data_IF_941898257600
#
_entry.id   IF_941898257600
#
_cell.length_a   1.000
_cell.length_b   1.000
_cell.length_c   1.000
_cell.angle_alpha   90.00
_cell.angle_beta   90.00
_cell.angle_gamma   90.00
#
_symmetry.space_group_name_H-M   'P 1'
#
loop_
_entity.id
_entity.type
_entity.pdbx_description
1 polymer ?
#
# COMPACT_ATOMS: atom_id res chain seq x y z
N UNK A 1 -12.13 1.65 12.71
CA UNK A 1 -11.37 2.72 12.56
C UNK A 1 -9.86 1.99 12.19
N UNK A 2 -9.66 1.45 10.70
CA UNK A 2 -8.53 0.63 10.25
C UNK A 2 -7.41 1.35 10.07
N UNK A 3 -6.23 1.41 10.95
CA UNK A 3 -4.74 1.91 10.40
C UNK A 3 -3.74 0.78 10.14
N UNK A 4 -3.20 1.49 8.55
CA UNK A 4 -2.27 0.36 7.75
C UNK A 4 -0.91 1.18 7.72
N UNK A 5 0.04 0.62 8.02
CA UNK A 5 1.36 1.44 7.36
C UNK A 5 1.52 1.26 5.53
N UNK A 6 1.46 2.15 5.01
CA UNK A 6 1.64 2.08 3.68
C UNK A 6 3.18 2.22 2.81
N UNK A 7 3.69 1.16 2.20
CA UNK A 7 4.46 1.61 1.41
C UNK A 7 5.01 0.96 0.54
N UNK A 8 5.26 1.85 -0.71
CA UNK A 8 5.24 2.23 -1.69
C UNK A 8 6.34 0.40 -2.67
N UNK A 9 5.47 0.01 -3.65
CA UNK A 9 5.94 -1.53 -4.32
C UNK A 9 7.68 -1.25 -4.41
N UNK A 10 8.13 -0.50 -4.83
CA UNK A 10 9.45 -0.20 -5.31
C UNK A 10 10.37 -0.12 -4.23
N UNK A 11 9.91 0.59 -2.98
CA UNK A 11 10.93 0.30 -1.86
C UNK A 11 10.65 -0.93 -1.06
N UNK A 12 9.12 -1.71 -1.60
CA UNK A 12 9.68 -3.14 -0.85
C UNK A 12 10.34 -4.20 -1.61
N UNK A 13 10.40 -3.86 -2.99
CA UNK A 13 11.74 -4.66 -3.71
C UNK A 13 12.81 -3.93 -3.29
N UNK A 14 13.10 -2.89 -3.28
CA UNK A 14 14.40 -2.57 -2.81
C UNK A 14 15.19 -2.68 -1.35
N UNK A 15 14.27 -2.95 -0.34
CA UNK A 15 14.28 -3.61 0.71
C UNK A 15 14.82 -5.12 1.22
N UNK A 16 13.99 -5.79 0.03
CA UNK A 16 14.27 -7.18 -0.62
C UNK A 16 15.83 -7.98 -1.40
N UNK A 17 16.05 -6.55 -2.50
CA UNK A 17 17.12 -6.65 -3.08
C UNK A 17 18.75 -6.31 -1.71
N UNK A 18 18.23 -5.46 -1.32
CA UNK A 18 19.46 -5.33 0.12
C UNK A 18 19.36 -6.55 0.76
N UNK A 19 18.55 -6.96 1.33
CA UNK A 19 18.69 -8.66 2.16
C UNK A 19 18.99 -9.59 1.59
N UNK A 20 18.80 -9.49 0.22
CA UNK A 20 19.73 -10.24 -0.37
C UNK A 20 21.09 -10.23 -0.81
N UNK A 21 21.18 -9.16 -1.25
CA UNK A 21 22.69 -8.89 -0.66
C UNK A 21 23.84 -8.92 0.51
N UNK A 22 22.94 -8.19 1.63
CA UNK A 22 23.37 -7.76 3.17
C UNK A 22 22.46 -8.60 4.43
N UNK A 23 21.53 -9.82 3.75
CA UNK A 23 20.89 -9.94 5.21
C UNK A 23 22.16 -11.15 5.78
N UNK A 24 21.41 -11.25 6.64
CA UNK A 24 22.03 -12.79 7.37
C UNK A 24 20.81 -13.69 7.39
N UNK A 25 21.50 -14.95 7.11
CA UNK A 25 21.14 -15.93 6.65
C UNK A 25 20.05 -16.31 7.97
N UNK A 26 18.84 -16.80 8.27
CA UNK A 26 17.88 -17.18 9.71
C UNK A 26 17.18 -15.90 9.83
N UNK A 27 17.61 -14.66 9.47
CA UNK A 27 17.07 -13.82 10.14
C UNK A 27 15.80 -13.39 9.32
N UNK A 28 14.85 -12.53 10.53
CA UNK A 28 13.47 -12.18 9.69
C UNK A 28 14.01 -10.33 10.25
N UNK A 29 13.41 -9.74 8.69
CA UNK A 29 13.63 -8.55 8.84
C UNK A 29 12.31 -7.93 8.31
N UNK A 30 11.71 -6.98 9.43
CA UNK A 30 10.19 -6.46 8.96
C UNK A 30 10.59 -5.07 8.14
N UNK A 31 9.90 -4.69 6.80
CA UNK A 31 9.83 -4.01 5.91
C UNK A 31 8.83 -3.15 5.95
N UNK A 32 8.62 -1.68 6.42
CA UNK A 32 7.73 -0.58 7.04
C UNK A 32 8.16 0.83 6.40
N UNK A 33 7.21 1.76 6.33
CA UNK A 33 7.62 2.82 5.89
C UNK A 33 7.25 4.08 6.64
N UNK A 34 7.15 3.93 7.78
CA UNK A 34 6.55 4.38 9.02
C UNK A 34 5.39 5.56 8.76
N UNK A 35 4.56 5.02 6.99
CA UNK A 35 3.29 5.93 6.77
C UNK A 35 1.83 5.24 6.75
N UNK A 36 1.97 5.53 8.42
CA UNK A 36 0.73 5.29 9.36
C UNK A 36 -0.89 5.83 8.94
N UNK A 37 -1.65 5.44 8.09
CA UNK A 37 -3.11 5.73 7.41
C UNK A 37 -4.03 5.25 7.80
N UNK A 38 -5.25 5.46 8.27
CA UNK A 38 -6.50 5.10 8.08
C UNK A 38 -7.13 4.89 6.85
N UNK A 39 -7.95 3.79 6.47
CA UNK A 39 -8.63 3.43 4.80
C UNK A 39 -9.15 5.00 4.52
N UNK A 40 -9.76 5.69 5.59
CA UNK A 40 -11.14 6.61 5.30
C UNK A 40 -10.11 7.82 4.47
N UNK A 41 -8.67 8.30 5.29
CA UNK A 41 -7.51 8.86 4.81
C UNK A 41 -7.12 8.87 3.33
N UNK A 42 -7.25 7.53 2.94
CA UNK A 42 -6.37 7.11 1.30
C UNK A 42 -7.71 7.02 0.60
N UNK A 43 -8.34 6.83 1.11
CA UNK A 43 -10.02 6.88 0.44
C UNK A 43 -10.69 8.15 -0.14
N UNK A 44 -10.21 9.52 0.64
CA UNK A 44 -10.14 10.79 0.15
C UNK A 44 -9.12 11.18 -0.42
N UNK A 45 -8.04 10.88 0.15
CA UNK A 45 -6.97 11.40 -0.94
C UNK A 45 -6.81 10.62 -2.86
N UNK A 46 -7.00 9.38 -2.66
CA UNK A 46 -8.01 9.04 -3.89
C UNK A 46 -8.88 10.10 -4.80
N UNK A 47 -10.05 10.02 -4.26
CA UNK A 47 -10.91 11.24 -4.41
C UNK A 47 -10.75 12.56 -5.08
N UNK A 48 -9.77 12.80 -4.41
CA UNK A 48 -9.10 14.69 -4.38
C UNK A 48 -8.14 14.71 -6.00
N UNK A 49 -7.62 13.07 -5.65
CA UNK A 49 -6.74 13.15 -7.04
C UNK A 49 -7.27 13.18 -8.16
N UNK A 50 -8.56 12.18 -8.01
CA UNK A 50 -9.09 11.98 -9.50
C UNK A 50 -10.72 13.13 -9.58
N UNK A 51 -10.47 13.88 -8.80
CA UNK A 51 -11.46 15.63 -8.84
C UNK A 51 -12.60 14.36 -8.87
N UNK A 52 -13.28 13.63 -7.74
CA UNK A 52 -14.09 13.38 -7.32
C UNK A 52 -14.88 13.74 -6.03
N UNK A 53 -16.24 13.76 -5.96
CA UNK A 53 -16.64 14.18 -4.56
C UNK A 53 -17.00 13.43 -3.44
N UNK A 54 -16.25 13.59 -2.09
CA UNK A 54 -16.54 12.93 -0.74
C UNK A 54 -18.05 11.64 -0.76
N UNK A 55 -18.51 12.58 -1.37
CA UNK A 55 -20.16 11.56 -1.24
C UNK A 55 -20.32 10.49 -1.98
N UNK A 56 -19.09 9.90 -3.04
CA UNK A 56 -18.91 8.25 -3.46
C UNK A 56 -18.53 7.15 -2.41
N UNK A 57 -18.31 7.72 -1.12
CA UNK A 57 -17.66 7.16 -0.19
C UNK A 57 -19.30 6.75 0.68
N UNK A 58 -19.23 5.24 0.78
CA UNK A 58 -20.33 4.50 1.20
C UNK A 58 -19.79 3.75 2.55
N UNK A 59 -20.09 3.86 3.54
CA UNK A 59 -19.52 3.06 5.09
C UNK A 59 -20.05 1.88 4.81
N UNK A 60 -19.88 0.54 4.48
CA UNK A 60 -20.26 -0.43 4.91
C UNK A 60 -19.88 -1.33 5.81
N UNK A 61 -20.96 -2.57 5.88
CA UNK A 61 -20.93 -3.35 7.73
C UNK A 61 -19.44 -3.83 7.43
N UNK A 62 -18.38 -3.45 8.65
CA UNK A 62 -17.23 -4.20 8.97
C UNK A 62 -17.19 -5.53 8.91
N UNK A 63 -15.50 -5.95 8.55
CA UNK A 63 -15.08 -7.32 8.83
C UNK A 63 -15.20 -8.04 9.84
N UNK A 64 -15.91 -9.07 9.77
CA UNK A 64 -15.82 -9.88 11.00
C UNK A 64 -14.23 -10.25 11.89
N UNK A 65 -13.70 -10.08 11.90
CA UNK A 65 -11.75 -10.24 12.77
C UNK A 65 -11.19 -9.03 12.09
N UNK A 66 -11.43 -7.64 11.78
CA UNK A 66 -11.01 -6.72 10.88
C UNK A 66 -9.98 -6.31 11.86
N UNK A 67 -8.86 -6.60 12.28
CA UNK A 67 -7.73 -5.88 12.64
C UNK A 67 -7.48 -4.17 12.42
N UNK A 68 -7.43 -3.57 13.55
CA UNK A 68 -7.67 -2.37 13.91
C UNK A 68 -6.52 -1.76 13.21
N UNK A 69 -5.58 -2.29 13.45
CA UNK A 69 -3.88 -1.57 13.23
C UNK A 69 -2.97 -2.32 13.17
N UNK A 70 -2.22 -2.37 11.86
CA UNK A 70 -0.59 -3.16 11.95
C UNK A 70 0.32 -2.09 11.69
N UNK A 71 1.21 -1.92 12.44
CA UNK A 71 2.36 -0.86 12.58
C UNK A 71 3.55 -2.11 12.71
N UNK A 72 5.17 -1.69 11.76
CA UNK A 72 6.04 -2.63 12.04
C UNK A 72 7.26 -1.59 12.93
N UNK A 73 8.25 -2.57 13.14
CA UNK A 73 9.23 -1.92 13.74
C UNK A 73 10.21 -2.24 12.95
N UNK A 74 10.51 -1.50 11.96
CA UNK A 74 11.98 -1.31 10.78
C UNK A 74 13.26 -0.98 11.14
N UNK A 75 13.24 -1.12 12.57
CA UNK A 75 14.75 -0.42 12.80
C UNK A 75 16.01 -1.71 12.87
N UNK A 76 15.67 -2.56 12.70
CA UNK A 76 17.01 -4.04 12.00
C UNK A 76 17.15 -3.68 10.77
N UNK A 77 16.27 -3.36 9.44
CA UNK A 77 16.82 -3.60 8.17
C UNK A 77 16.79 -1.48 8.29
N UNK A 78 16.84 -0.82 8.50
CA UNK A 78 17.29 0.41 8.64
C UNK A 78 18.72 0.51 8.97
N UNK A 79 19.02 -0.25 10.00
CA UNK A 79 20.84 -0.31 10.64
C UNK A 79 21.75 -1.15 9.08
N UNK A 80 20.99 -1.67 8.69
CA UNK A 80 21.15 -2.04 6.99
C UNK A 80 21.45 -1.07 6.12
N UNK A 81 21.33 0.23 6.11
CA UNK A 81 21.52 1.37 5.33
C UNK A 81 19.81 1.11 4.36
N UNK A 82 19.19 0.49 4.92
CA UNK A 82 17.58 0.87 4.00
C UNK A 82 16.36 2.21 4.22
N UNK A 83 16.31 2.24 3.72
CA UNK A 83 15.49 3.78 3.86
C UNK A 83 14.27 3.68 2.48
N UNK A 84 13.09 3.71 3.36
CA UNK A 84 11.59 3.87 2.22
C UNK A 84 12.29 5.29 1.53
N UNK A 85 12.28 5.62 0.13
CA UNK A 85 12.76 6.71 -0.55
C UNK A 85 11.29 6.91 -1.31
N UNK A 86 10.17 6.78 -1.35
CA UNK A 86 8.86 7.94 -1.67
C UNK A 86 8.52 8.35 -0.81
N UNK A 87 8.16 9.58 -1.06
CA UNK A 87 7.14 10.70 -0.66
C UNK A 87 5.88 9.73 -0.57
N UNK A 88 5.08 9.56 0.83
CA UNK A 88 3.52 8.73 0.35
C UNK A 88 2.66 9.77 -0.85
N UNK A 89 2.74 10.90 -0.47
CA UNK A 89 1.56 12.17 -1.38
C UNK A 89 2.05 11.56 -2.83
N UNK A 90 3.46 11.95 -3.09
CA UNK A 90 4.06 11.33 -4.34
C UNK A 90 3.78 10.07 -5.26
N UNK A 91 3.72 9.19 -4.40
CA UNK A 91 3.36 7.96 -4.96
C UNK A 91 2.30 7.45 -4.92
N UNK A 92 1.39 8.15 -3.73
CA UNK A 92 0.22 7.89 -4.25
C UNK A 92 -0.81 8.74 -5.53
N UNK A 93 -0.23 9.94 -5.42
CA UNK A 93 -0.16 10.49 -7.41
C UNK A 93 0.14 9.46 -8.05
N UNK A 94 1.31 8.94 -8.24
CA UNK A 94 1.84 8.12 -9.73
C UNK A 94 1.41 6.68 -9.72
N UNK A 95 0.90 6.01 -8.22
CA UNK A 95 0.07 5.18 -8.34
C UNK A 95 -1.59 5.68 -8.98
N UNK A 96 -2.38 6.66 -8.95
CA UNK A 96 -3.22 6.81 -9.29
C UNK A 96 -3.10 7.04 -10.70
N UNK A 97 -2.45 7.47 -11.08
CA UNK A 97 -1.59 8.05 -12.41
C UNK A 97 -1.56 6.59 -13.63
N UNK A 98 -0.72 5.96 -13.08
CA UNK A 98 -0.72 4.97 -13.24
C UNK A 98 -1.73 3.89 -13.51
N UNK A 99 -2.62 3.76 -12.57
CA UNK A 99 -3.54 2.74 -12.58
C UNK A 99 -4.87 3.43 -13.79
N UNK A 100 -5.02 5.09 -14.17
CA UNK A 100 -5.46 5.60 -15.40
C UNK A 100 -4.92 5.87 -16.57
N UNK A 101 -3.96 5.37 -16.81
CA UNK A 101 -3.32 4.92 -18.10
C UNK A 101 -2.93 3.51 -17.95
N UNK A 102 -3.49 2.64 -17.27
CA UNK A 102 -2.86 1.16 -17.68
C UNK A 102 -4.31 0.22 -17.26
N UNK A 103 -5.53 1.26 -18.79
CA UNK A 103 -6.68 0.66 -17.93
C UNK A 103 -7.29 -1.10 -18.43
N UNK A 104 -6.57 -1.01 -19.67
CA UNK A 104 -6.95 -2.32 -20.75
C UNK A 104 -6.17 -3.56 -19.50
N UNK A 105 -5.34 -3.05 -18.71
CA UNK A 105 -3.81 -4.01 -18.03
C UNK A 105 -5.38 -4.63 -16.65
N UNK A 106 -5.65 -3.54 -16.31
CA UNK A 106 -6.80 -4.12 -14.66
C UNK A 106 -8.53 -4.15 -15.44
N UNK A 107 -8.93 -4.18 -16.66
CA UNK A 107 -10.34 -4.18 -17.11
C UNK A 107 -10.19 -5.61 -16.91
N UNK A 108 -9.08 -6.36 -17.42
CA UNK A 108 -9.12 -7.96 -17.82
C UNK A 108 -9.43 -8.86 -16.41
N UNK A 109 -8.54 -7.95 -15.87
CA UNK A 109 -8.52 -8.80 -14.02
C UNK A 109 -10.04 -8.70 -13.56
N UNK A 110 -10.78 -7.44 -13.46
CA UNK A 110 -11.46 -7.01 -13.17
C UNK A 110 -12.78 -8.06 -13.92
N UNK A 111 -13.18 -8.29 -15.03
CA UNK A 111 -14.05 -8.98 -15.57
C UNK A 111 -13.53 -10.55 -15.25
N UNK A 112 -12.25 -11.15 -15.42
CA UNK A 112 -12.60 -11.83 -14.89
C UNK A 112 -13.01 -12.65 -13.33
N UNK A 113 -12.61 -11.48 -12.00
CA UNK A 113 -13.03 -11.63 -10.88
C UNK A 113 -14.77 -11.80 -10.89
N UNK A 114 -15.68 -11.33 -12.07
CA UNK A 114 -16.68 -11.88 -11.61
C UNK A 114 -17.28 -13.32 -11.77
N UNK A 115 -16.35 -13.89 -12.81
CA UNK A 115 -16.68 -15.36 -12.95
C UNK A 115 -16.25 -16.24 -11.18
N UNK A 116 -15.63 -15.84 -10.52
CA UNK A 116 -15.26 -16.34 -9.16
C UNK A 116 -16.15 -15.28 -8.10
N UNK A 117 -17.58 -15.12 -8.11
CA UNK A 117 -18.71 -13.79 -7.38
C UNK A 117 -19.80 -14.16 -7.59
N UNK A 118 -20.23 -15.36 -8.13
CA UNK A 118 -21.51 -15.89 -7.71
C UNK A 118 -21.49 -17.29 -7.40
#
# INVERSE_FOLDING_TARGET
MNVRDWLHVIDNCSAIDLMLHKGEPGEIYNIGADNERANIEITRMILKLLGKPESLIKLVQDRSGHDRRYALDSTKIKKLGWKASYDFEEAMKRTVDWYMNNKDWWRKIKERGKDYGE
#
